data_IF_206607349923
#
_entry.id   IF_206607349923
#
_cell.length_a   1.000
_cell.length_b   1.000
_cell.length_c   1.000
_cell.angle_alpha   90.00
_cell.angle_beta   90.00
_cell.angle_gamma   90.00
#
_symmetry.space_group_name_H-M   'P 1'
#
loop_
_entity.id
_entity.type
_entity.pdbx_description
1 polymer ?
#
# COMPACT_ATOMS: atom_id res chain seq x y z
N UNK A 1 -1.27 55.07 34.57
CA UNK A 1 -1.60 53.53 34.45
C UNK A 1 -2.28 53.17 33.12
N UNK A 2 -1.79 53.46 31.86
CA UNK A 2 -2.09 52.67 30.78
C UNK A 2 -1.74 51.39 30.33
N UNK A 3 -2.32 50.27 29.87
CA UNK A 3 -1.92 49.25 29.61
C UNK A 3 -1.86 49.34 27.91
N UNK A 4 -0.57 49.08 27.16
CA UNK A 4 0.05 48.52 25.75
C UNK A 4 -0.39 47.19 25.81
N UNK A 5 -1.51 47.07 24.80
CA UNK A 5 -1.66 45.57 24.48
C UNK A 5 -1.40 45.28 23.21
N UNK A 6 0.04 45.09 22.84
CA UNK A 6 0.46 44.75 21.70
C UNK A 6 -0.05 43.63 21.12
N UNK A 7 -0.70 43.46 20.25
CA UNK A 7 -0.92 42.91 19.75
C UNK A 7 -0.19 42.40 18.34
N UNK A 8 0.38 40.78 18.46
CA UNK A 8 1.52 40.59 17.59
C UNK A 8 0.70 40.05 16.20
N UNK A 9 0.76 39.97 14.87
CA UNK A 9 0.18 39.47 13.83
C UNK A 9 0.09 38.28 13.99
N UNK A 10 -1.08 37.57 14.39
CA UNK A 10 -0.97 35.90 13.63
C UNK A 10 -0.16 35.47 12.07
N UNK A 11 0.78 35.17 12.44
CA UNK A 11 1.17 34.63 11.05
C UNK A 11 0.24 33.55 10.57
N UNK A 12 -0.31 33.72 9.61
CA UNK A 12 -1.63 32.65 9.01
C UNK A 12 -0.68 31.64 8.63
N UNK A 13 -0.87 30.65 8.75
CA UNK A 13 0.00 29.43 8.44
C UNK A 13 -1.11 29.16 7.10
N UNK A 14 -0.27 28.94 6.37
CA UNK A 14 -1.10 28.47 4.86
C UNK A 14 -1.02 27.28 4.85
N UNK A 15 -2.08 26.85 5.45
CA UNK A 15 -3.61 25.70 4.91
C UNK A 15 -3.10 25.21 3.52
N UNK A 16 -2.26 24.32 3.35
CA UNK A 16 -1.85 23.48 2.26
C UNK A 16 -3.17 22.78 2.07
N UNK A 17 -4.72 23.09 1.85
CA UNK A 17 -5.73 22.64 1.47
C UNK A 17 -5.33 20.88 0.97
N UNK A 18 -5.75 20.05 1.51
CA UNK A 18 -5.49 18.87 1.22
C UNK A 18 -6.64 18.87 0.28
N UNK A 19 -5.87 18.42 -1.09
CA UNK A 19 -7.31 18.44 -2.10
C UNK A 19 -8.42 17.69 -1.31
N UNK A 20 -9.66 17.75 -1.98
CA UNK A 20 -11.16 17.27 -1.75
C UNK A 20 -11.33 16.04 -1.90
N UNK A 21 -11.53 15.44 -1.22
CA UNK A 21 -12.10 13.78 -1.50
C UNK A 21 -12.52 13.47 -2.94
N UNK A 22 -13.00 14.04 -3.41
CA UNK A 22 -13.62 13.85 -4.97
C UNK A 22 -12.36 14.46 -5.74
N UNK A 23 -11.24 15.02 -5.30
CA UNK A 23 -10.42 15.56 -6.47
C UNK A 23 -9.64 14.28 -6.24
N UNK A 24 -9.24 14.24 -5.14
CA UNK A 24 -8.31 12.49 -4.67
C UNK A 24 -9.08 11.75 -5.76
N UNK A 25 -9.79 11.32 -5.62
CA UNK A 25 -10.95 9.95 -6.51
C UNK A 25 -10.36 10.00 -7.71
N UNK A 26 -10.60 11.42 -8.46
CA UNK A 26 -11.22 11.94 -10.07
C UNK A 26 -9.22 11.42 -10.19
N UNK A 27 -8.32 11.71 -9.17
CA UNK A 27 -6.70 11.62 -9.28
C UNK A 27 -6.73 10.35 -9.51
N UNK A 28 -6.81 9.69 -8.60
CA UNK A 28 -6.97 7.77 -8.80
C UNK A 28 -7.29 7.14 -10.16
N UNK A 29 -8.51 7.63 -10.25
CA UNK A 29 -8.92 7.04 -11.35
C UNK A 29 -8.15 7.15 -12.24
N UNK A 30 -8.24 8.70 -12.69
CA UNK A 30 -6.82 8.95 -14.39
C UNK A 30 -6.02 8.29 -13.83
N UNK A 31 -4.86 8.35 -12.80
CA UNK A 31 -3.80 7.60 -13.02
C UNK A 31 -4.05 6.29 -13.34
N UNK A 32 -4.90 5.78 -12.45
CA UNK A 32 -5.32 4.34 -13.48
C UNK A 32 -5.83 3.62 -14.42
N UNK A 33 -6.49 4.88 -15.38
CA UNK A 33 -6.89 4.94 -16.51
C UNK A 33 -5.71 4.71 -17.33
N UNK A 34 -4.55 5.56 -17.24
CA UNK A 34 -2.98 5.84 -17.93
C UNK A 34 -2.61 4.63 -18.10
N UNK A 35 -3.16 4.00 -17.07
CA UNK A 35 -1.86 2.77 -16.78
C UNK A 35 -2.75 1.67 -17.90
N UNK A 36 -1.80 0.25 -17.76
CA UNK A 36 -2.43 -0.92 -18.57
C UNK A 36 -2.14 -2.15 -18.01
N UNK A 37 -2.64 -3.24 -18.24
CA UNK A 37 -2.10 -4.56 -17.86
C UNK A 37 -1.02 -4.89 -17.89
N UNK A 38 -0.11 -5.45 -16.74
CA UNK A 38 1.71 -5.87 -17.12
C UNK A 38 1.29 -7.08 -17.73
N UNK A 39 2.38 -6.72 -19.58
CA UNK A 39 2.29 -7.67 -19.97
C UNK A 39 3.49 -8.17 -20.26
N UNK A 40 4.32 -9.32 -20.96
CA UNK A 40 5.61 -9.75 -20.92
C UNK A 40 6.73 -8.55 -21.63
N UNK A 41 7.63 -8.68 -20.65
CA UNK A 41 8.76 -7.61 -21.25
C UNK A 41 8.46 -6.17 -20.85
N UNK A 42 7.42 -5.69 -20.34
CA UNK A 42 7.43 -4.50 -19.96
C UNK A 42 8.16 -4.26 -18.15
N UNK A 43 8.47 -2.80 -18.00
CA UNK A 43 9.09 -2.80 -17.20
C UNK A 43 8.90 -3.55 -16.14
N UNK A 44 7.27 -3.63 -15.26
CA UNK A 44 7.34 -4.54 -14.18
C UNK A 44 7.82 -5.96 -14.28
N UNK A 45 7.20 -6.51 -15.78
CA UNK A 45 7.50 -8.36 -15.59
C UNK A 45 8.80 -8.10 -15.25
N UNK A 46 9.63 -7.11 -16.10
CA UNK A 46 11.28 -7.54 -15.95
C UNK A 46 11.26 -7.16 -14.61
N UNK A 47 11.15 -6.46 -13.89
CA UNK A 47 10.93 -5.67 -12.38
C UNK A 47 10.58 -7.31 -11.32
N UNK A 48 9.62 -7.43 -11.39
CA UNK A 48 9.01 -8.49 -11.16
C UNK A 48 10.11 -10.09 -11.18
N UNK A 49 10.22 -10.79 -12.20
CA UNK A 49 11.14 -11.96 -12.77
C UNK A 49 12.57 -11.13 -12.00
N UNK A 50 13.06 -10.12 -12.13
CA UNK A 50 14.72 -9.71 -11.66
C UNK A 50 13.85 -10.10 -10.21
N UNK A 51 13.32 -10.41 -9.52
CA UNK A 51 12.74 -10.36 -7.71
C UNK A 51 12.52 -11.65 -8.09
N UNK A 52 12.91 -13.15 -8.86
CA UNK A 52 12.14 -14.08 -9.00
C UNK A 52 10.64 -14.20 -8.65
N UNK A 53 9.90 -13.25 -8.93
CA UNK A 53 8.58 -13.62 -9.00
C UNK A 53 7.97 -13.63 -10.81
N UNK A 54 8.41 -14.82 -11.00
CA UNK A 54 8.36 -15.47 -12.46
C UNK A 54 6.21 -15.90 -12.33
N UNK A 55 5.68 -14.70 -12.34
CA UNK A 55 4.28 -15.44 -12.32
C UNK A 55 3.55 -15.62 -13.89
N UNK A 56 2.48 -16.70 -13.76
CA UNK A 56 1.80 -16.86 -14.99
C UNK A 56 1.32 -16.14 -15.50
N UNK A 57 0.52 -15.23 -14.67
CA UNK A 57 -0.43 -14.15 -14.65
C UNK A 57 -0.15 -13.55 -13.71
N UNK A 58 -0.23 -12.10 -13.87
CA UNK A 58 0.17 -10.62 -13.30
C UNK A 58 -1.07 -10.26 -12.73
N UNK A 59 -1.79 -10.59 -11.24
CA UNK A 59 -2.82 -9.97 -10.90
C UNK A 59 -3.38 -8.97 -11.30
N UNK A 60 -4.39 -8.84 -11.72
CA UNK A 60 -5.08 -7.33 -12.22
C UNK A 60 -5.24 -5.85 -11.24
N UNK A 61 -4.83 -5.77 -10.29
CA UNK A 61 -4.99 -5.00 -9.14
C UNK A 61 -3.80 -4.52 -9.43
N UNK A 62 -2.56 -5.27 -9.84
CA UNK A 62 -1.29 -4.78 -10.56
C UNK A 62 -1.50 -3.79 -11.88
N UNK A 63 -0.58 -2.85 -12.42
CA UNK A 63 -0.64 -2.40 -13.87
C UNK A 63 0.62 -1.26 -13.35
N UNK A 64 0.66 -1.59 -15.03
CA UNK A 64 1.88 -0.73 -15.51
C UNK A 64 1.91 0.43 -16.13
N UNK A 65 2.38 1.53 -15.73
CA UNK A 65 2.27 3.01 -15.59
C UNK A 65 3.56 3.34 -16.29
N UNK A 66 3.41 3.51 -17.74
CA UNK A 66 5.02 3.95 -18.15
C UNK A 66 5.67 5.03 -18.27
N UNK A 67 5.34 6.32 -17.56
CA UNK A 67 5.72 7.41 -17.09
C UNK A 67 4.40 8.11 -16.54
N UNK A 68 4.68 7.55 -14.53
CA UNK A 68 4.45 8.56 -13.81
C UNK A 68 5.13 9.37 -13.20
N UNK A 69 4.52 10.70 -13.33
CA UNK A 69 5.08 11.67 -12.76
C UNK A 69 5.54 11.54 -11.20
N UNK A 70 7.17 11.59 -11.30
CA UNK A 70 7.67 11.41 -9.54
C UNK A 70 8.14 12.90 -9.02
N UNK A 71 7.49 12.87 -7.91
CA UNK A 71 7.45 14.22 -6.93
C UNK A 71 8.30 13.97 -5.68
N UNK A 72 8.82 15.06 -5.10
CA UNK A 72 9.42 15.70 -4.00
C UNK A 72 8.68 17.01 -3.16
N UNK A 73 8.90 16.91 -2.39
CA UNK A 73 8.58 18.17 -1.41
C UNK A 73 10.02 19.33 -1.14
N UNK A 74 9.44 20.21 -1.98
CA UNK A 74 10.65 21.11 -1.07
C UNK A 74 10.85 21.71 0.04
N UNK A 75 12.22 22.45 0.36
CA UNK A 75 12.10 23.18 1.50
C UNK A 75 11.09 23.81 1.93
N UNK A 76 10.01 24.72 1.78
CA UNK A 76 8.84 24.96 2.23
C UNK A 76 7.41 24.09 1.83
N UNK A 77 7.66 22.53 1.68
CA UNK A 77 6.86 20.98 1.89
C UNK A 77 6.36 21.38 0.15
N UNK A 78 6.32 22.23 -0.47
CA UNK A 78 5.36 22.24 -1.91
C UNK A 78 6.01 20.95 -2.37
N UNK A 79 4.87 20.44 -3.34
CA UNK A 79 5.09 18.95 -3.95
C UNK A 79 5.58 19.68 -5.26
N UNK A 80 6.95 19.13 -5.73
CA UNK A 80 7.20 19.26 -7.34
C UNK A 80 7.53 18.31 -7.78
N UNK A 81 7.11 18.33 -9.10
CA UNK A 81 7.41 17.43 -9.91
C UNK A 81 9.07 17.17 -10.44
N UNK A 82 9.61 15.95 -10.49
CA UNK A 82 11.07 16.09 -10.85
C UNK A 82 11.41 15.66 -12.13
N UNK A 83 10.72 14.29 -12.48
CA UNK A 83 10.81 13.79 -13.22
C UNK A 83 9.74 12.42 -13.62
N UNK A 84 9.73 11.88 -14.73
CA UNK A 84 8.60 10.94 -14.80
C UNK A 84 9.13 9.46 -15.05
N UNK A 85 8.90 8.07 -14.24
CA UNK A 85 9.57 6.59 -14.26
C UNK A 85 8.40 6.06 -14.78
N UNK A 86 8.62 5.17 -15.44
CA UNK A 86 8.04 3.56 -15.17
C UNK A 86 7.42 3.62 -13.60
N UNK A 87 6.30 2.72 -13.55
CA UNK A 87 5.82 2.58 -12.28
C UNK A 87 4.75 1.47 -12.31
N UNK A 88 5.06 0.64 -11.03
CA UNK A 88 4.20 -0.64 -11.13
C UNK A 88 3.15 0.09 -9.72
N UNK A 89 1.69 0.25 -10.30
CA UNK A 89 0.59 0.62 -10.08
C UNK A 89 -0.24 -0.46 -9.11
N UNK A 90 -0.40 -0.26 -7.82
CA UNK A 90 -1.32 -1.30 -7.12
C UNK A 90 -2.19 -0.98 -5.97
N UNK A 91 -3.19 -1.34 -6.62
CA UNK A 91 -4.93 -0.59 -6.36
C UNK A 91 -5.24 -1.33 -4.66
N UNK A 92 -5.05 -0.04 -4.03
CA UNK A 92 -5.55 -0.78 -2.62
C UNK A 92 -6.97 -0.54 -2.16
N UNK A 93 -7.32 -1.23 -2.07
CA UNK A 93 -9.13 -1.47 -1.84
C UNK A 93 -9.63 -1.58 -0.52
N UNK A 94 -10.55 -0.94 -0.23
CA UNK A 94 -10.98 -1.67 1.17
C UNK A 94 -12.08 -2.42 1.19
N UNK A 95 -12.89 -2.48 2.85
CA UNK A 95 -13.65 -4.07 2.65
C UNK A 95 -14.74 -3.91 1.97
N UNK A 96 -15.72 -3.08 0.91
CA UNK A 96 -16.41 -3.19 -0.07
C UNK A 96 -15.36 -3.84 -1.14
N UNK A 97 -14.21 -3.67 -1.54
CA UNK A 97 -13.49 -3.60 -2.53
C UNK A 97 -13.13 -3.03 -3.50
N UNK A 98 -13.92 -1.77 -3.27
CA UNK A 98 -13.72 -0.08 -4.05
C UNK A 98 -12.21 0.45 -4.19
N UNK A 99 -11.65 1.27 -4.99
CA UNK A 99 -10.56 1.73 -4.71
C UNK A 99 -10.27 2.67 -3.64
N UNK A 100 -9.15 3.22 -2.67
CA UNK A 100 -9.46 3.82 -1.39
C UNK A 100 -8.38 4.39 -2.63
N UNK A 101 -7.20 4.13 -2.83
CA UNK A 101 -5.75 4.81 -3.41
C UNK A 101 -4.87 3.82 -4.50
N UNK A 102 -3.90 4.35 -4.97
CA UNK A 102 -3.01 3.48 -5.30
C UNK A 102 -1.45 3.86 -4.38
N UNK A 103 -1.38 2.59 -4.40
CA UNK A 103 0.85 2.38 -4.11
C UNK A 103 1.06 2.62 -5.24
N UNK A 104 2.27 2.98 -4.97
CA UNK A 104 2.79 3.01 -6.63
C UNK A 104 4.66 2.53 -6.42
N UNK A 105 5.32 2.15 -7.13
CA UNK A 105 6.51 1.71 -7.04
C UNK A 105 7.47 2.28 -8.31
N UNK A 106 8.15 3.17 -8.23
CA UNK A 106 9.17 3.99 -9.23
C UNK A 106 9.96 2.48 -9.58
N UNK A 107 9.98 2.50 -11.49
CA UNK A 107 10.80 1.67 -11.65
C UNK A 107 12.23 2.48 -12.42
N UNK A 108 13.15 2.18 -13.03
CA UNK A 108 13.91 1.96 -14.10
C UNK A 108 15.22 0.64 -14.50
N UNK A 109 14.77 0.44 -15.53
CA UNK A 109 16.06 -0.46 -16.31
C UNK A 109 15.29 -1.95 -15.64
N UNK A 110 14.61 -2.16 -15.50
CA UNK A 110 13.88 -3.32 -14.92
C UNK A 110 14.24 -3.95 -13.24
N UNK A 111 14.44 -2.48 -12.37
CA UNK A 111 14.47 -2.66 -10.53
C UNK A 111 13.95 -0.98 -10.38
N UNK A 112 13.60 -1.47 -8.95
CA UNK A 112 13.30 0.17 -8.56
C UNK A 112 14.26 1.08 -8.04
N UNK A 113 14.04 1.74 -8.32
CA UNK A 113 14.52 3.07 -8.63
C UNK A 113 15.17 3.72 -7.22
N UNK A 114 16.45 3.45 -7.37
CA UNK A 114 16.86 4.03 -6.22
C UNK A 114 17.58 5.64 -5.92
N UNK A 115 16.40 5.51 -4.98
CA UNK A 115 15.57 6.79 -4.76
C UNK A 115 15.22 6.67 -3.58
N UNK A 116 15.06 7.67 -2.15
CA UNK A 116 15.06 7.22 -0.94
C UNK A 116 12.96 6.57 -0.75
N UNK A 117 12.41 7.90 -1.61
CA UNK A 117 10.95 7.37 -1.35
C UNK A 117 10.60 6.42 -2.73
N UNK A 118 11.39 5.23 -3.04
CA UNK A 118 11.03 4.95 -4.70
C UNK A 118 9.42 3.88 -4.83
N UNK A 119 8.67 3.74 -3.18
CA UNK A 119 7.41 3.48 -3.14
C UNK A 119 6.60 4.57 -2.18
N UNK A 120 5.64 5.06 -2.81
CA UNK A 120 4.53 5.95 -2.45
C UNK A 120 3.27 5.30 -2.37
N UNK A 121 2.73 5.84 -1.08
CA UNK A 121 1.41 6.02 -1.40
C UNK A 121 0.13 6.95 -2.09
N UNK A 122 -0.60 7.08 -2.90
CA UNK A 122 -0.91 8.51 -3.51
C UNK A 122 -1.94 9.90 -2.66
N UNK A 123 -2.47 8.98 -1.52
CA UNK A 123 -2.97 9.29 -0.55
C UNK A 123 -3.01 8.90 0.78
N UNK A 124 -3.20 9.39 1.64
CA UNK A 124 -2.95 8.92 2.93
C UNK A 124 -4.57 8.34 3.71
N UNK A 125 -4.59 7.67 4.74
CA UNK A 125 -5.44 7.17 5.00
C UNK A 125 -6.29 5.39 4.81
N UNK A 126 -5.17 5.20 4.51
CA UNK A 126 -5.70 3.32 4.24
C UNK A 126 -6.32 2.64 4.69
N UNK A 127 -6.62 2.97 6.21
CA UNK A 127 -7.03 2.33 7.42
C UNK A 127 -7.75 0.67 7.11
N UNK A 128 -6.80 0.00 7.26
CA UNK A 128 -7.14 -1.62 7.36
C UNK A 128 -7.82 -1.90 5.96
N UNK A 129 -7.41 -1.28 4.72
CA UNK A 129 -7.34 -1.28 3.73
C UNK A 129 -6.40 -2.28 2.55
N UNK A 130 -6.45 -3.05 1.95
CA UNK A 130 -5.52 -3.76 1.19
C UNK A 130 -5.25 -3.88 -0.36
N UNK A 131 -3.66 -4.15 -0.74
CA UNK A 131 -4.10 -4.77 -2.01
C UNK A 131 -4.32 -6.05 -2.06
N UNK A 132 -5.24 -6.48 -2.88
CA UNK A 132 -5.97 -7.90 -2.62
C UNK A 132 -5.07 -8.51 -3.94
N UNK A 133 -4.18 -9.22 -3.97
CA UNK A 133 -3.19 -9.58 -4.88
C UNK A 133 -3.83 -10.86 -5.62
N UNK A 134 -4.54 -11.47 -4.65
CA UNK A 134 -5.78 -12.69 -5.00
C UNK A 134 -7.14 -12.91 -4.19
N UNK A 135 -7.98 -12.89 -4.59
CA UNK A 135 -9.96 -13.50 -4.29
C UNK A 135 -9.70 -14.33 -3.09
N UNK A 136 -9.87 -13.69 -2.46
CA UNK A 136 -10.32 -14.49 -0.43
C UNK A 136 -10.87 -15.50 -0.69
N UNK A 137 -10.45 -16.50 -0.05
CA UNK A 137 -11.91 -18.37 -0.14
C UNK A 137 -12.29 -17.78 1.43
N UNK A 138 -12.01 -19.24 2.12
CA UNK A 138 -12.16 -19.71 3.25
C UNK A 138 -10.62 -19.49 4.03
N UNK A 139 -9.70 -19.07 3.56
CA UNK A 139 -8.73 -18.85 3.61
C UNK A 139 -7.87 -18.24 3.18
N UNK A 140 -7.09 -17.24 4.22
CA UNK A 140 -6.53 -16.01 3.04
C UNK A 140 -4.94 -15.77 4.35
N UNK A 141 -4.11 -15.55 3.20
CA UNK A 141 -2.83 -15.45 3.61
C UNK A 141 -2.52 -13.88 3.81
N UNK A 142 -2.03 -13.11 4.41
CA UNK A 142 -1.42 -11.60 4.86
C UNK A 142 -0.46 -12.00 5.14
N UNK A 143 -0.01 -10.37 4.54
CA UNK A 143 1.93 -9.57 4.80
C UNK A 143 1.65 -8.45 4.49
N UNK A 144 2.68 -7.57 4.75
CA UNK A 144 3.11 -6.31 4.66
C UNK A 144 3.32 -5.81 2.91
N UNK A 145 3.99 -6.46 2.65
CA UNK A 145 4.69 -6.43 1.23
C UNK A 145 4.11 -6.73 0.34
N UNK A 146 3.89 -6.43 -0.92
CA UNK A 146 3.49 -6.44 -2.02
C UNK A 146 3.95 -7.85 -2.68
N UNK A 147 5.72 -7.65 -2.92
CA UNK A 147 6.24 -8.64 -3.62
C UNK A 147 6.79 -9.90 -2.71
N UNK A 148 6.29 -9.64 -1.00
CA UNK A 148 6.57 -11.08 -0.17
C UNK A 148 5.27 -11.44 -0.30
N UNK A 149 3.74 -10.68 -1.25
CA UNK A 149 2.60 -11.47 -1.23
C UNK A 149 2.72 -12.37 -2.43
N UNK A 150 3.23 -11.75 -3.27
CA UNK A 150 3.46 -12.57 -4.57
C UNK A 150 4.27 -13.69 -4.37
N UNK A 151 5.34 -13.88 -3.78
CA UNK A 151 6.22 -15.07 -3.33
C UNK A 151 5.58 -16.15 -2.79
N UNK A 152 4.52 -15.42 -1.26
CA UNK A 152 3.73 -16.61 -0.78
C UNK A 152 2.81 -17.48 -1.38
N UNK A 153 1.71 -16.25 -2.65
CA UNK A 153 1.30 -16.87 -3.64
C UNK A 153 2.01 -18.14 -4.29
N UNK A 154 3.31 -17.47 -4.84
CA UNK A 154 3.77 -18.62 -5.69
C UNK A 154 4.31 -19.94 -4.96
N UNK A 155 4.20 -19.37 -3.59
CA UNK A 155 4.92 -20.87 -2.71
C UNK A 155 4.09 -21.84 -2.61
N UNK A 156 2.49 -21.45 -2.02
CA UNK A 156 2.10 -21.76 -1.16
C UNK A 156 0.53 -21.92 -1.65
N UNK A 157 0.42 -21.52 -3.22
CA UNK A 157 -1.03 -21.33 -3.85
C UNK A 157 -2.20 -20.59 -3.42
N UNK A 158 -1.72 -20.02 -2.21
CA UNK A 158 -2.87 -19.38 -0.79
C UNK A 158 -2.99 -18.50 -1.53
N UNK A 159 -4.70 -18.10 -1.72
CA UNK A 159 -5.18 -16.51 -2.01
C UNK A 159 -3.85 -15.51 -0.77
N UNK A 160 -3.57 -14.12 -0.91
CA UNK A 160 -3.25 -13.30 -0.50
C UNK A 160 -3.05 -12.00 -0.45
N UNK A 161 -3.42 -11.14 0.66
CA UNK A 161 -3.36 -10.16 0.56
C UNK A 161 -2.29 -8.85 1.34
N UNK A 162 -1.93 -7.51 0.98
CA UNK A 162 -0.75 -7.14 0.79
C UNK A 162 -1.39 -5.54 2.07
N UNK A 163 -1.05 -5.56 3.47
CA UNK A 163 -1.28 -4.56 3.93
C UNK A 163 -0.55 -2.82 3.62
N UNK A 164 0.30 -3.50 3.26
CA UNK A 164 1.31 -1.92 2.22
C UNK A 164 2.26 -1.63 3.55
N UNK A 165 1.94 -1.42 4.74
CA UNK A 165 3.11 -1.12 5.54
C UNK A 165 2.49 -1.24 7.01
N UNK A 166 3.39 -1.64 8.00
CA UNK A 166 3.20 -2.77 9.16
C UNK A 166 2.19 -1.88 10.30
N UNK A 167 2.27 -0.69 10.13
CA UNK A 167 0.80 -0.29 10.64
C UNK A 167 -0.67 -0.20 10.31
N UNK A 168 -0.60 -0.32 9.21
CA UNK A 168 -2.53 -0.98 8.41
C UNK A 168 -2.25 -2.27 8.52
N UNK A 169 -1.31 -3.12 8.61
CA UNK A 169 -1.14 -4.67 8.51
C UNK A 169 -2.10 -4.57 9.95
N UNK A 170 -1.44 -4.56 11.17
CA UNK A 170 -2.76 -4.17 12.38
C UNK A 170 -3.80 -4.15 12.12
N UNK A 171 -3.81 -3.16 11.28
CA UNK A 171 -5.64 -2.48 11.17
C UNK A 171 -6.39 -3.15 10.30
N UNK A 172 -5.81 -4.35 9.35
CA UNK A 172 -6.81 -5.11 8.02
C UNK A 172 -7.96 -5.41 8.63
N UNK A 173 -8.82 -5.14 7.39
CA UNK A 173 -9.89 -5.51 7.52
C UNK A 173 -9.79 -6.32 6.74
N UNK A 174 -10.95 -7.63 7.18
CA UNK A 174 -11.25 -9.33 6.37
C UNK A 174 -12.27 -9.20 6.79
N UNK A 175 -12.75 -10.08 5.01
CA UNK A 175 -13.90 -10.37 4.85
C UNK A 175 -14.39 -11.57 6.00
N UNK A 176 -15.64 -11.05 5.98
CA UNK A 176 -16.30 -12.79 7.41
C UNK A 176 -16.21 -14.08 6.57
N UNK A 177 -16.31 -14.04 5.47
CA UNK A 177 -16.17 -15.58 4.67
C UNK A 177 -14.73 -16.59 5.09
N UNK A 178 -13.76 -14.99 5.31
CA UNK A 178 -12.49 -16.26 5.71
C UNK A 178 -12.78 -16.21 7.14
N UNK A 179 -12.66 -17.99 6.91
CA UNK A 179 -12.37 -18.48 8.33
C UNK A 179 -10.94 -18.59 8.86
N UNK A 180 -9.79 -19.14 8.07
CA UNK A 180 -8.85 -19.38 8.68
C UNK A 180 -7.53 -18.20 7.84
N UNK A 181 -7.14 -17.63 9.04
CA UNK A 181 -5.99 -16.48 8.21
C UNK A 181 -4.39 -16.93 9.22
N UNK A 182 -3.64 -16.48 7.97
CA UNK A 182 -1.87 -17.23 7.98
C UNK A 182 -1.71 -15.29 7.97
N UNK A 183 -0.80 -15.20 9.03
CA UNK A 183 0.24 -13.36 9.03
C UNK A 183 1.60 -14.47 9.09
N UNK A 184 1.78 -13.46 7.98
CA UNK A 184 3.32 -13.67 7.45
C UNK A 184 4.03 -12.40 7.85
N UNK A 185 5.10 -12.28 8.78
CA UNK A 185 5.67 -10.99 9.34
C UNK A 185 7.25 -10.73 8.73
N UNK A 186 7.49 -9.83 8.31
CA UNK A 186 8.66 -9.48 7.83
C UNK A 186 10.10 -9.45 9.08
N UNK A 187 10.56 -10.27 8.52
CA UNK A 187 11.86 -10.28 9.80
C UNK A 187 12.79 -9.01 9.68
N UNK A 188 12.40 -8.12 10.95
CA UNK A 188 12.97 -6.99 10.62
C UNK A 188 13.92 -7.39 12.36
N UNK A 189 14.69 -8.48 12.37
CA UNK A 189 15.66 -8.68 13.20
C UNK A 189 17.10 -7.74 13.42
N UNK A 190 17.52 -7.25 12.01
CA UNK A 190 18.36 -6.04 12.13
C UNK A 190 17.78 -5.03 12.78
N UNK A 191 16.39 -4.38 12.51
CA UNK A 191 15.61 -3.80 13.14
C UNK A 191 14.82 -3.19 14.63
N UNK A 192 13.86 -2.74 14.51
CA UNK A 192 13.24 -2.66 15.66
C UNK A 192 12.40 -3.38 15.68
N UNK A 193 11.75 -4.44 15.03
CA UNK A 193 11.34 -5.81 14.91
C UNK A 193 9.71 -5.60 14.86
N UNK A 194 9.79 -4.00 13.84
CA UNK A 194 8.06 -3.47 13.73
C UNK A 194 7.58 -4.58 13.05
N UNK A 195 7.65 -5.01 11.88
CA UNK A 195 6.40 -6.23 11.28
C UNK A 195 6.45 -6.90 11.82
N UNK A 196 7.36 -7.39 12.64
CA UNK A 196 6.70 -8.69 14.35
C UNK A 196 5.84 -8.34 14.82
N UNK A 197 6.03 -7.33 15.48
CA UNK A 197 5.07 -6.48 16.33
C UNK A 197 3.56 -6.03 15.63
N UNK A 198 3.70 -5.66 15.00
CA UNK A 198 2.46 -5.45 13.70
C UNK A 198 1.80 -6.38 13.21
N UNK A 199 2.39 -7.77 13.01
CA UNK A 199 1.83 -8.67 13.10
C UNK A 199 1.03 -9.61 14.13
N UNK A 200 2.11 -9.26 15.27
CA UNK A 200 1.29 -9.80 16.59
C UNK A 200 0.25 -9.66 16.85
N UNK A 201 0.15 -8.18 16.76
CA UNK A 201 -0.90 -6.83 17.49
C UNK A 201 -2.31 -7.35 15.85
N UNK A 202 -1.92 -7.85 15.24
CA UNK A 202 -2.91 -8.06 14.29
C UNK A 202 -3.40 -9.66 14.59
N UNK A 203 -2.78 -10.51 14.95
CA UNK A 203 -2.94 -11.62 15.51
C UNK A 203 -3.84 -12.01 16.72
N UNK A 204 -3.36 -10.80 17.58
CA UNK A 204 -4.14 -10.92 18.96
C UNK A 204 -5.20 -10.33 18.99
N UNK A 205 -5.60 -8.90 17.94
CA UNK A 205 -7.01 -8.61 17.80
C UNK A 205 -8.10 -9.58 17.08
N UNK A 206 -7.55 -10.34 16.00
CA UNK A 206 -7.84 -11.49 15.56
C UNK A 206 -8.75 -12.58 16.03
N UNK A 207 -7.55 -13.23 17.63
CA UNK A 207 -7.65 -13.90 18.53
C UNK A 207 -8.79 -13.50 19.28
N UNK A 208 -8.88 -12.34 19.57
CA UNK A 208 -10.17 -11.86 20.94
C UNK A 208 -11.13 -12.00 19.61
N UNK A 209 -11.46 -11.42 18.31
CA UNK A 209 -12.64 -11.78 17.45
C UNK A 209 -13.16 -13.09 17.17
N UNK A 210 -12.35 -14.20 17.34
CA UNK A 210 -12.32 -15.46 17.35
C UNK A 210 -13.07 -16.05 18.61
N UNK A 211 -12.77 -15.43 19.59
CA UNK A 211 -13.01 -15.76 20.91
C UNK A 211 -14.51 -15.27 21.33
N UNK A 212 -14.54 -14.58 20.79
CA UNK A 212 -16.14 -13.52 20.78
C UNK A 212 -17.30 -13.91 19.82
N UNK A 213 -16.64 -14.25 19.27
CA UNK A 213 -17.61 -14.60 17.72
C UNK A 213 -17.61 -16.36 16.91
N UNK A 214 -16.53 -16.90 17.73
CA UNK A 214 -16.36 -18.11 17.16
C UNK A 214 -15.86 -18.52 15.54
N UNK A 215 -15.46 -16.99 14.88
CA UNK A 215 -15.57 -16.91 13.13
C UNK A 215 -14.33 -17.11 12.68
N UNK A 216 -13.25 -16.91 13.22
CA UNK A 216 -11.62 -17.33 12.25
C UNK A 216 -10.69 -17.84 13.45
N UNK A 217 -10.00 -19.34 12.68
CA UNK A 217 -8.61 -19.45 12.81
C UNK A 217 -7.43 -18.51 12.61
N UNK A 218 -6.65 -18.28 13.21
CA UNK A 218 -5.01 -17.21 13.49
C UNK A 218 -3.93 -18.12 13.31
N UNK A 219 -3.31 -18.50 12.34
CA UNK A 219 -1.65 -18.89 12.42
C UNK A 219 -1.10 -18.38 12.04
#
# INVERSE_FOLDING_TARGET
VERCLGLLPEAAAARTSEPSGDRMRKLVQRIWDEARPVTAGDEVDRYLRGRGLALPVVPAVLRFHPALGYYEKDEAGKSRKLAEYPAMLACIQGLDGHAVTLHRTYLKDGAKLKAADAKKVLSAGINGAAVRLFEATDELAVCEGIETGLALHLATRKPVWAGINAGNLEKLCLPETVRKVCIYADNDADGDFAGQCFAFALARRLKREEKTTGARQVR
#
